data_IF_779370694737
#
_entry.id   IF_779370694737
#
_cell.length_a   1.000
_cell.length_b   1.000
_cell.length_c   1.000
_cell.angle_alpha   90.00
_cell.angle_beta   90.00
_cell.angle_gamma   90.00
#
_symmetry.space_group_name_H-M   'P 1'
#
loop_
_entity.id
_entity.type
_entity.pdbx_description
1 polymer ?
#
# COMPACT_ATOMS: atom_id res chain seq x y z
N UNK A 1 47.23 17.47 -30.04
CA UNK A 1 46.56 16.64 -28.82
C UNK A 1 45.61 17.22 -28.82
N UNK A 2 44.41 16.39 -29.54
CA UNK A 2 42.97 16.58 -29.09
C UNK A 2 42.40 15.88 -27.81
N UNK A 3 41.88 17.00 -27.11
CA UNK A 3 39.72 16.19 -26.09
C UNK A 3 39.88 14.96 -26.11
N UNK A 4 39.54 14.40 -24.89
CA UNK A 4 38.19 14.22 -24.03
C UNK A 4 38.59 13.87 -23.22
N UNK A 5 38.33 14.83 -22.15
CA UNK A 5 38.15 13.87 -20.57
C UNK A 5 36.82 13.89 -20.91
N UNK A 6 36.05 12.40 -20.89
CA UNK A 6 34.89 11.91 -20.43
C UNK A 6 34.59 12.15 -19.41
N UNK A 7 33.94 13.44 -18.88
CA UNK A 7 33.23 13.76 -17.76
C UNK A 7 32.42 12.21 -17.72
N UNK A 8 32.79 11.23 -17.23
CA UNK A 8 31.51 10.68 -16.86
C UNK A 8 30.24 10.90 -15.29
N UNK A 9 30.01 11.92 -15.71
CA UNK A 9 29.13 12.37 -15.05
C UNK A 9 28.07 11.14 -14.35
N UNK A 10 28.55 10.85 -13.30
CA UNK A 10 28.17 9.31 -12.78
C UNK A 10 26.19 9.76 -12.67
N UNK A 11 25.59 8.80 -12.98
CA UNK A 11 24.46 8.79 -12.53
C UNK A 11 24.11 9.03 -11.43
N UNK A 12 23.74 10.36 -10.95
CA UNK A 12 23.09 9.91 -9.81
C UNK A 12 22.52 9.34 -9.70
N UNK A 13 22.62 8.01 -9.05
CA UNK A 13 21.73 6.86 -9.39
C UNK A 13 21.08 7.24 -8.00
N UNK A 14 19.49 7.81 -9.04
CA UNK A 14 18.65 8.75 -8.26
C UNK A 14 18.71 8.40 -6.45
N UNK A 15 19.07 9.51 -5.96
CA UNK A 15 18.96 8.98 -4.64
C UNK A 15 18.15 9.05 -4.11
N UNK A 16 17.47 7.85 -3.27
CA UNK A 16 16.51 7.38 -3.17
C UNK A 16 15.89 8.20 -2.05
N UNK A 17 15.35 9.15 -2.61
CA UNK A 17 14.39 9.96 -2.34
C UNK A 17 13.58 9.18 -1.31
N UNK A 18 13.46 9.27 -0.29
CA UNK A 18 12.95 8.00 0.58
C UNK A 18 11.37 7.79 0.04
N UNK A 19 11.44 7.10 -0.81
CA UNK A 19 10.69 7.05 -1.86
C UNK A 19 9.30 6.68 -1.37
N UNK A 20 8.20 7.46 -2.43
CA UNK A 20 6.99 6.87 -1.81
C UNK A 20 6.84 5.64 -2.12
N UNK A 21 6.85 4.81 -1.43
CA UNK A 21 6.35 3.20 -1.06
C UNK A 21 4.68 2.93 -1.31
N UNK A 22 4.40 2.61 -2.02
CA UNK A 22 2.49 2.13 -2.64
C UNK A 22 2.91 0.13 -2.92
N UNK A 23 2.29 -0.29 -2.08
CA UNK A 23 2.33 -1.58 -2.21
C UNK A 23 0.28 -1.80 -2.17
N UNK A 24 -0.22 -2.96 -3.09
CA UNK A 24 -1.61 -3.06 -3.60
C UNK A 24 -1.67 -3.89 -2.50
N UNK A 25 -2.85 -4.80 -2.05
CA UNK A 25 -3.45 -4.98 -0.63
C UNK A 25 -4.59 -6.28 -1.47
N UNK A 26 -4.03 -7.40 -1.63
CA UNK A 26 -5.00 -8.40 -2.05
C UNK A 26 -5.14 -9.33 -1.52
N UNK A 27 -6.57 -9.95 -1.31
CA UNK A 27 -7.46 -10.64 -0.54
C UNK A 27 -8.04 -12.19 -1.28
N UNK A 28 -7.40 -12.89 -1.31
CA UNK A 28 -7.90 -14.21 -2.18
C UNK A 28 -7.74 -13.42 -3.95
N UNK A 29 -9.03 -13.23 -4.61
CA UNK A 29 -9.14 -12.67 -5.70
C UNK A 29 -9.50 -11.32 -5.98
N UNK A 30 -9.51 -10.68 -4.64
CA UNK A 30 -10.29 -9.32 -4.63
C UNK A 30 -8.88 -8.20 -4.37
N UNK A 31 -9.01 -7.46 -4.79
CA UNK A 31 -7.65 -6.32 -4.61
C UNK A 31 -8.68 -5.22 -3.93
N UNK A 32 -8.24 -5.56 -2.39
CA UNK A 32 -8.68 -4.85 -0.89
C UNK A 32 -8.57 -3.69 -1.12
N UNK A 33 -7.01 -3.11 -1.54
CA UNK A 33 -6.68 -1.94 -1.53
C UNK A 33 -5.19 -1.25 -1.70
N UNK A 34 -4.71 -0.61 -1.56
CA UNK A 34 -3.50 0.08 -1.75
C UNK A 34 -3.42 0.97 0.00
N UNK A 35 -1.73 0.74 -0.12
CA UNK A 35 -1.27 1.48 0.95
C UNK A 35 -0.22 2.09 0.41
N UNK A 36 -0.17 3.59 0.67
CA UNK A 36 0.97 4.66 0.43
C UNK A 36 1.65 5.25 1.55
N UNK A 37 2.86 5.18 1.57
CA UNK A 37 3.53 5.96 2.69
C UNK A 37 4.35 6.81 1.60
N UNK A 38 4.77 8.10 2.14
CA UNK A 38 5.74 8.77 1.67
C UNK A 38 7.13 8.91 2.24
N UNK A 39 7.87 10.08 1.88
CA UNK A 39 9.08 9.48 2.23
C UNK A 39 9.64 10.31 3.76
N UNK A 40 8.72 10.77 4.01
CA UNK A 40 8.65 11.70 5.76
C UNK A 40 7.57 11.64 6.56
N UNK A 41 6.63 10.31 5.86
CA UNK A 41 5.36 9.91 6.61
C UNK A 41 6.21 8.15 7.17
N UNK A 42 5.83 8.43 8.73
CA UNK A 42 6.05 6.95 9.10
C UNK A 42 5.20 5.34 9.04
N UNK A 43 4.31 6.18 8.72
CA UNK A 43 2.55 5.19 8.58
C UNK A 43 2.27 5.17 6.66
N UNK A 44 1.47 3.65 6.74
CA UNK A 44 1.40 3.59 5.12
C UNK A 44 -0.06 4.28 5.41
N UNK A 45 -0.79 4.82 4.71
CA UNK A 45 -2.23 4.93 4.34
C UNK A 45 -2.92 4.02 3.39
N UNK A 46 -4.01 3.40 4.14
CA UNK A 46 -5.11 2.64 3.30
C UNK A 46 -5.65 3.36 2.26
N UNK A 47 -5.48 3.17 0.84
CA UNK A 47 -6.61 3.43 -0.10
C UNK A 47 -7.66 2.68 -0.13
N UNK A 48 -9.06 2.41 -0.28
CA UNK A 48 -9.78 1.56 -0.35
C UNK A 48 -9.71 0.97 -1.97
N UNK A 49 -10.22 -0.44 -2.23
CA UNK A 49 -10.38 -0.49 -3.51
C UNK A 49 -11.80 -1.06 -3.66
N UNK A 50 -12.58 -1.32 -2.94
CA UNK A 50 -13.82 -2.18 -2.71
C UNK A 50 -14.75 -2.34 -1.75
N UNK A 51 -15.46 -1.91 -1.48
CA UNK A 51 -16.69 -1.30 -0.08
C UNK A 51 -16.93 -2.48 1.12
N UNK A 52 -16.28 -3.65 0.49
CA UNK A 52 -16.04 -4.67 1.72
C UNK A 52 -14.52 -4.09 2.88
N UNK A 53 -14.05 -3.19 2.35
CA UNK A 53 -13.05 -3.00 3.03
C UNK A 53 -12.67 -1.08 2.99
N UNK A 54 -14.31 -0.65 3.30
CA UNK A 54 -14.22 0.88 3.47
C UNK A 54 -14.19 1.12 4.93
N UNK A 55 -14.24 0.03 5.85
CA UNK A 55 -13.78 0.34 6.93
C UNK A 55 -12.08 0.41 7.61
N UNK A 56 -11.50 0.20 6.42
CA UNK A 56 -9.86 0.52 6.63
C UNK A 56 -9.52 1.86 5.80
N UNK A 57 -10.47 2.44 4.98
CA UNK A 57 -10.23 4.00 4.01
C UNK A 57 -9.55 4.41 5.41
N UNK A 58 -8.48 5.29 4.56
CA UNK A 58 -7.93 5.97 5.28
C UNK A 58 -6.96 6.20 6.39
N UNK A 59 -7.15 4.55 7.12
CA UNK A 59 -6.33 4.11 8.25
C UNK A 59 -4.90 4.09 7.58
N UNK A 60 -4.12 4.05 8.82
CA UNK A 60 -2.28 4.62 9.28
C UNK A 60 -2.08 3.30 9.74
N UNK A 61 -1.17 2.56 9.07
CA UNK A 61 -0.44 1.12 9.45
C UNK A 61 0.90 1.41 9.64
N UNK A 62 1.16 0.95 10.55
CA UNK A 62 3.19 1.08 10.92
C UNK A 62 3.72 0.72 9.79
N UNK A 63 3.19 -0.75 9.26
CA UNK A 63 3.76 -1.26 8.09
C UNK A 63 2.40 -1.46 6.94
N UNK A 64 2.63 -2.47 5.76
CA UNK A 64 1.89 -2.94 4.88
C UNK A 64 1.48 -4.39 5.25
N UNK A 65 2.14 -5.10 5.68
CA UNK A 65 1.86 -6.55 6.63
C UNK A 65 0.63 -6.21 7.33
N UNK A 66 0.77 -5.13 8.25
CA UNK A 66 -0.26 -5.17 9.26
C UNK A 66 -2.07 -4.43 8.61
N UNK A 67 -2.02 -3.86 7.74
CA UNK A 67 -3.03 -3.79 7.00
C UNK A 67 -3.16 -4.80 5.99
N UNK A 68 -2.76 -5.39 5.54
CA UNK A 68 -3.08 -6.85 4.98
C UNK A 68 -4.00 -7.53 6.01
N UNK A 69 -3.42 -7.66 7.18
CA UNK A 69 -4.29 -8.33 7.88
C UNK A 69 -4.82 -7.75 8.80
N UNK A 70 -5.56 -6.68 8.62
CA UNK A 70 -6.52 -5.67 9.11
C UNK A 70 -7.83 -5.91 7.62
N UNK A 71 -7.34 -6.13 6.31
CA UNK A 71 -7.91 -6.67 5.40
C UNK A 71 -8.62 -7.99 5.26
N UNK A 72 -7.83 -8.76 5.69
CA UNK A 72 -8.49 -10.24 5.64
C UNK A 72 -9.18 -10.48 6.77
N UNK A 73 -9.25 -9.80 8.33
CA UNK A 73 -10.15 -9.68 8.70
C UNK A 73 -11.62 -9.48 8.27
N UNK A 74 -11.56 -8.51 7.75
CA UNK A 74 -12.28 -7.69 7.47
C UNK A 74 -13.15 -8.89 6.06
N UNK A 75 -12.28 -9.22 5.25
CA UNK A 75 -12.49 -10.22 4.15
C UNK A 75 -13.05 -11.34 4.82
N UNK A 76 -12.63 -11.99 5.67
CA UNK A 76 -13.40 -13.01 6.60
C UNK A 76 -14.80 -13.00 6.81
N UNK A 77 -15.47 -13.72 5.85
CA UNK A 77 -16.90 -13.94 6.00
C UNK A 77 -17.37 -13.67 7.80
N UNK A 78 -17.90 -12.41 7.67
CA UNK A 78 -18.99 -12.22 9.26
C UNK A 78 -20.27 -13.17 8.76
N UNK A 79 -20.31 -14.48 9.03
CA UNK A 79 -21.36 -15.07 9.12
C UNK A 79 -22.83 -14.18 9.70
N UNK A 80 -23.34 -13.85 8.33
CA UNK A 80 -24.34 -13.28 8.84
C UNK A 80 -25.05 -13.97 9.26
N UNK A 81 -25.57 -14.12 10.86
CA UNK A 81 -26.99 -14.76 11.06
C UNK A 81 -27.78 -14.48 10.17
N UNK A 82 -27.91 -15.32 9.19
CA UNK A 82 -29.55 -15.22 8.59
C UNK A 82 -30.68 -15.30 9.22
N UNK A 83 -31.26 -13.88 9.67
CA UNK A 83 -32.04 -13.76 10.45
C UNK A 83 -33.14 -13.73 9.96
N UNK A 84 -33.67 -15.09 9.70
CA UNK A 84 -34.79 -15.51 9.49
C UNK A 84 -36.05 -15.37 10.80
N UNK A 85 -36.77 -14.20 9.95
CA UNK A 85 -38.04 -13.61 10.21
C UNK A 85 -38.76 -12.94 9.71
N UNK A 86 -40.27 -12.98 9.13
CA UNK A 86 -40.77 -14.31 9.49
C UNK A 86 -41.86 -13.85 8.57
#
# INVERSE_FOLDING_TARGET
MNTLSFDAGRPDQGLLRPSQQAYVIEIGETQAGLVSRRADERFFTFISAASAFDALEGHRFATPVAAERAARQLASPRRRPDTMSS
#
